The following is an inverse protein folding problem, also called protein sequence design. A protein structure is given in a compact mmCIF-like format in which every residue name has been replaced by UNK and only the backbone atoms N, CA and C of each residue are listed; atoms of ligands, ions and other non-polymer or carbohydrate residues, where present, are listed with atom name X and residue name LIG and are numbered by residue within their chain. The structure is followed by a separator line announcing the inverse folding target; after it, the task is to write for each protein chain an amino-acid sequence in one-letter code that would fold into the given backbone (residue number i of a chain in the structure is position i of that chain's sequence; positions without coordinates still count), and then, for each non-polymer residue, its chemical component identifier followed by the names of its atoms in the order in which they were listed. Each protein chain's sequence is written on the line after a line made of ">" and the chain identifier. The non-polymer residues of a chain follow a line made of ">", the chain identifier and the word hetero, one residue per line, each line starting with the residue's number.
data_IF_126340466932
#
_entry.id   IF_126340466932
#
_cell.length_a   1.000
_cell.length_b   1.000
_cell.length_c   1.000
_cell.angle_alpha   90.00
_cell.angle_beta   90.00
_cell.angle_gamma   90.00
#
_symmetry.space_group_name_H-M   'P 1'
#
loop_
_entity.id
_entity.type
_entity.pdbx_description
1 polymer ?
#
# COMPACT_ATOMS: atom_id res chain seq x y z
N UNK A 1 1.39 5.37 -8.08
CA UNK A 1 -0.04 5.39 -8.99
C UNK A 1 -0.50 4.13 -8.05
N UNK A 2 -1.65 4.60 -7.21
CA UNK A 2 -2.85 3.81 -6.75
C UNK A 2 -4.01 3.90 -7.75
N UNK A 3 -5.05 2.48 -7.71
CA UNK A 3 -6.39 2.35 -8.39
C UNK A 3 -6.92 2.43 -6.99
N UNK A 4 -8.15 2.89 -6.98
CA UNK A 4 -9.20 2.67 -6.08
C UNK A 4 -10.55 2.08 -7.18
N UNK A 5 -10.83 0.86 -6.91
CA UNK A 5 -11.72 0.33 -6.48
C UNK A 5 -12.84 1.19 -6.11
N UNK A 6 -13.96 1.63 -6.70
CA UNK A 6 -14.88 2.37 -5.11
C UNK A 6 -16.32 1.40 -5.75
N UNK A 7 -16.77 1.93 -4.41
CA UNK A 7 -18.79 1.71 -4.56
C UNK A 7 -19.13 3.02 -5.30
N UNK A 8 -20.77 2.50 -5.49
CA UNK A 8 -21.27 3.67 -6.27
C UNK A 8 -22.07 5.17 -5.07
N UNK A 9 -21.57 3.87 -3.67
CA UNK A 9 -22.07 5.50 -2.67
C UNK A 9 -20.37 6.54 -2.81
N UNK A 10 -19.51 5.78 -2.48
CA UNK A 10 -18.51 6.26 -2.65
C UNK A 10 -18.07 7.14 -4.08
N UNK A 11 -18.30 6.62 -5.01
CA UNK A 11 -18.80 7.03 -6.54
C UNK A 11 -18.85 8.75 -6.85
N UNK A 12 -20.27 8.91 -5.88
CA UNK A 12 -21.04 10.17 -6.21
C UNK A 12 -20.42 10.98 -5.23
N UNK A 13 -19.91 10.58 -4.19
CA UNK A 13 -18.77 11.71 -3.12
C UNK A 13 -17.18 12.15 -3.55
N UNK A 14 -16.95 11.26 -4.45
CA UNK A 14 -15.52 11.43 -5.25
C UNK A 14 -15.56 11.36 -6.28
N UNK A 15 -16.48 12.05 -7.03
CA UNK A 15 -17.27 12.61 -8.63
C UNK A 15 -16.01 13.72 -9.05
N UNK A 16 -15.53 14.57 -7.92
CA UNK A 16 -13.96 15.62 -8.83
C UNK A 16 -12.89 14.97 -8.85
N UNK A 17 -12.79 13.74 -8.40
CA UNK A 17 -11.63 13.08 -9.09
C UNK A 17 -11.05 12.18 -10.32
N UNK A 18 -12.43 12.28 -10.58
CA UNK A 18 -12.45 10.92 -11.92
C UNK A 18 -11.58 11.12 -13.04
N UNK A 19 -10.38 10.92 -13.38
CA UNK A 19 -9.37 11.23 -14.46
C UNK A 19 -9.89 10.33 -15.45
N UNK A 20 -9.95 10.64 -16.60
CA UNK A 20 -9.65 9.78 -18.18
C UNK A 20 -8.48 8.68 -17.49
N UNK A 21 -8.95 7.23 -17.48
CA UNK A 21 -8.15 6.23 -17.51
C UNK A 21 -6.96 6.21 -18.65
N UNK A 22 -5.59 6.64 -18.00
CA UNK A 22 -4.65 6.37 -19.02
C UNK A 22 -4.11 4.88 -18.61
N UNK A 23 -3.40 4.07 -20.03
CA UNK A 23 -3.23 3.06 -20.04
C UNK A 23 -2.20 2.35 -19.00
N UNK A 24 -2.08 2.25 -17.79
CA UNK A 24 -0.97 2.26 -16.96
C UNK A 24 -1.48 1.76 -15.79
N UNK A 25 -0.01 0.69 -15.78
CA UNK A 25 -0.34 -0.29 -14.83
C UNK A 25 -0.41 -0.19 -13.27
N UNK A 26 -1.14 -0.19 -12.65
CA UNK A 26 -1.33 0.35 -10.77
C UNK A 26 -0.09 -0.30 -10.18
N UNK A 27 0.25 0.05 -9.72
CA UNK A 27 1.55 -0.31 -8.45
C UNK A 27 0.77 -0.89 -7.03
N UNK A 28 -0.24 -0.62 -6.67
CA UNK A 28 -1.05 -0.49 -5.34
C UNK A 28 -2.74 -0.75 -6.20
N UNK A 29 -3.60 -1.78 -5.70
CA UNK A 29 -5.01 -1.66 -5.88
C UNK A 29 -5.61 -1.53 -4.39
N UNK A 30 -6.60 -0.76 -4.27
CA UNK A 30 -7.41 -0.31 -2.99
C UNK A 30 -8.75 -0.56 -3.26
N UNK A 31 -9.74 -1.33 -2.43
CA UNK A 31 -11.03 -1.46 -2.45
C UNK A 31 -11.32 -0.27 -1.42
N UNK A 32 -12.46 0.51 -1.80
CA UNK A 32 -12.99 1.74 -0.94
C UNK A 32 -14.66 1.78 -1.21
N UNK A 33 -14.78 2.08 0.23
CA UNK A 33 -16.18 1.81 0.44
C UNK A 33 -16.74 3.35 1.15
N UNK A 34 -18.27 3.77 1.02
CA UNK A 34 -18.10 4.91 2.28
C UNK A 34 -19.68 4.07 3.09
N UNK A 35 -19.56 4.24 3.94
CA UNK A 35 -20.43 3.67 4.88
C UNK A 35 -20.94 5.02 5.56
N UNK A 36 -21.90 5.03 6.15
CA UNK A 36 -22.42 5.74 7.23
C UNK A 36 -23.04 4.57 8.06
N UNK A 37 -22.77 5.41 9.79
CA UNK A 37 -22.83 4.95 10.84
C UNK A 37 -23.49 6.00 11.44
N UNK A 38 -24.94 5.73 11.96
CA UNK A 38 -25.49 6.98 12.66
C UNK A 38 -25.44 8.47 11.96
N UNK A 39 -24.73 9.31 12.34
CA UNK A 39 -24.73 10.46 11.17
C UNK A 39 -23.45 10.89 10.91
N UNK A 40 -22.54 9.39 11.38
CA UNK A 40 -20.92 10.03 10.78
C UNK A 40 -20.89 9.03 9.49
N UNK A 41 -19.97 9.80 8.58
CA UNK A 41 -19.17 9.02 7.51
C UNK A 41 -17.84 8.46 7.39
N UNK A 42 -17.89 7.12 7.18
CA UNK A 42 -16.99 6.52 6.88
C UNK A 42 -16.08 5.97 5.86
N UNK A 43 -14.97 6.14 5.46
CA UNK A 43 -14.70 5.08 4.45
C UNK A 43 -13.60 4.08 5.06
N UNK A 44 -13.76 2.64 4.65
CA UNK A 44 -13.21 1.37 4.89
C UNK A 44 -12.83 1.20 3.36
N UNK A 45 -10.99 1.13 3.13
CA UNK A 45 -9.68 0.62 2.59
C UNK A 45 -9.36 -0.43 2.55
N UNK A 46 -9.53 -1.33 1.79
CA UNK A 46 -8.46 -2.87 1.73
C UNK A 46 -7.47 -2.67 0.29
N UNK A 47 -6.61 -3.20 0.93
CA UNK A 47 -5.31 -3.42 -0.10
C UNK A 47 -5.40 -4.65 -0.88
N UNK A 48 -5.60 -4.63 -2.38
CA UNK A 48 -6.08 -5.79 -2.97
C UNK A 48 -5.60 -7.64 -2.87
N UNK A 49 -3.93 -7.40 -2.44
CA UNK A 49 -2.83 -7.86 -2.41
C UNK A 49 -3.01 -8.54 -0.75
N UNK A 50 -2.89 -8.01 -0.26
CA UNK A 50 -2.60 -7.95 1.71
C UNK A 50 -3.76 -8.05 2.41
N UNK A 51 -4.76 -7.12 1.81
CA UNK A 51 -5.89 -7.37 2.42
C UNK A 51 -5.60 -6.28 3.73
N UNK A 52 -5.17 -5.73 3.99
CA UNK A 52 -4.64 -4.73 4.82
C UNK A 52 -5.74 -3.40 4.80
N UNK A 53 -6.64 -3.13 5.80
CA UNK A 53 -7.67 -2.13 6.11
C UNK A 53 -7.07 -0.77 6.28
N UNK A 54 -7.71 0.10 6.21
CA UNK A 54 -7.06 1.70 6.85
C UNK A 54 -8.62 2.36 6.74
N UNK A 55 -8.97 2.61 7.59
CA UNK A 55 -10.82 3.37 8.02
C UNK A 55 -10.07 4.67 8.51
N UNK A 56 -11.55 5.67 7.82
CA UNK A 56 -11.94 7.31 7.96
C UNK A 56 -12.74 7.25 8.67
N UNK A 57 -12.95 7.77 9.53
CA UNK A 57 -14.31 7.94 10.58
C UNK A 57 -14.19 9.58 10.84
N UNK A 58 -15.59 10.31 10.77
CA UNK A 58 -15.91 11.36 10.74
C UNK A 58 -15.38 12.36 10.07
N UNK A 59 -15.68 11.71 8.62
CA UNK A 59 -15.66 13.00 7.25
C UNK A 59 -16.95 13.84 7.26
N UNK A 60 -16.34 15.02 7.01
CA UNK A 60 -17.29 15.95 6.71
C UNK A 60 -17.32 15.92 4.86
N UNK A 61 -18.26 15.98 4.22
CA UNK A 61 -18.93 16.08 2.83
C UNK A 61 -17.45 16.84 2.23
N UNK A 62 -17.16 18.16 2.60
CA UNK A 62 -15.86 19.23 2.36
C UNK A 62 -14.82 17.76 2.90
N UNK A 63 -14.20 17.45 3.06
CA UNK A 63 -13.18 16.25 2.97
C UNK A 63 -13.18 15.52 2.25
N UNK A 64 -14.46 14.99 1.37
CA UNK A 64 -14.32 14.20 0.30
C UNK A 64 -13.69 15.30 -0.90
N UNK A 65 -13.11 15.91 -0.81
CA UNK A 65 -12.99 17.14 -2.15
C UNK A 65 -11.13 17.20 -1.65
N UNK A 66 -11.21 16.71 -0.50
CA UNK A 66 -9.62 16.51 -0.34
C UNK A 66 -9.09 15.43 0.00
N UNK A 67 -9.94 14.08 -0.41
CA UNK A 67 -9.62 12.75 0.15
C UNK A 67 -7.86 12.08 -0.68
N UNK A 68 -7.81 12.11 -1.78
CA UNK A 68 -6.68 12.22 -1.95
C UNK A 68 -5.38 12.05 -0.89
N UNK A 69 -5.30 13.54 -0.82
CA UNK A 69 -4.43 14.10 0.32
C UNK A 69 -4.58 13.44 1.81
N UNK A 70 -6.01 13.20 2.27
CA UNK A 70 -6.11 12.41 3.35
C UNK A 70 -5.83 11.05 3.41
N UNK A 71 -5.96 10.74 2.30
CA UNK A 71 -5.36 9.01 2.03
C UNK A 71 -3.90 8.76 2.24
N UNK A 72 -3.17 9.84 1.47
CA UNK A 72 -1.22 10.12 1.35
C UNK A 72 -1.48 10.75 2.76
N UNK A 73 -1.51 11.55 3.21
CA UNK A 73 -1.32 11.56 4.79
C UNK A 73 -1.39 10.16 5.71
N UNK A 74 -2.35 9.53 5.69
CA UNK A 74 -2.45 8.45 6.78
C UNK A 74 -1.50 7.27 6.03
N UNK A 75 -1.61 6.93 4.72
CA UNK A 75 -1.01 5.85 4.50
C UNK A 75 0.68 5.87 4.16
N UNK A 76 1.40 7.13 4.15
CA UNK A 76 2.77 7.34 4.53
C UNK A 76 3.05 7.38 5.71
N UNK A 77 2.04 7.62 7.10
CA UNK A 77 2.32 7.33 8.47
C UNK A 77 2.35 6.03 8.60
N UNK A 78 1.19 5.34 8.01
CA UNK A 78 0.71 3.67 8.21
C UNK A 78 2.02 3.18 7.98
N UNK A 79 2.62 3.30 6.91
CA UNK A 79 3.59 2.45 6.18
C UNK A 79 5.18 2.94 6.65
N UNK A 80 5.07 3.80 7.21
CA UNK A 80 6.41 4.58 7.63
C UNK A 80 6.25 3.69 9.63
N UNK A 81 5.34 3.44 10.17
CA UNK A 81 5.45 2.76 11.41
C UNK A 81 5.68 1.09 11.14
N UNK A 82 5.06 0.71 9.85
CA UNK A 82 4.98 -0.89 9.70
C UNK A 82 6.25 -1.47 8.84
N UNK A 83 7.19 -0.63 8.53
CA UNK A 83 8.39 -0.63 7.87
C UNK A 83 9.99 -0.55 8.95
N UNK A 84 10.36 -0.79 9.85
CA UNK A 84 11.24 -0.83 10.48
C UNK A 84 12.39 -0.91 9.94
N UNK A 85 12.98 -1.39 8.80
CA UNK A 85 13.93 -1.09 8.25
C UNK A 85 14.34 0.20 7.85
N UNK A 86 13.37 1.23 7.63
CA UNK A 86 14.14 2.53 7.56
C UNK A 86 14.05 3.29 9.09
N UNK A 87 15.63 3.81 8.51
CA UNK A 87 16.66 4.23 9.77
C UNK A 87 16.07 5.87 10.00
N UNK A 88 16.07 6.15 11.43
CA UNK A 88 16.17 7.78 11.64
C UNK A 88 16.12 8.42 10.56
N UNK A 89 16.98 8.77 9.79
CA UNK A 89 17.71 9.45 9.36
C UNK A 89 17.14 9.83 7.67
N UNK A 90 17.03 8.66 7.68
CA UNK A 90 16.00 8.12 5.93
C UNK A 90 14.47 8.38 5.84
N UNK A 91 14.08 8.68 7.46
CA UNK A 91 12.35 8.64 7.43
C UNK A 91 11.82 9.68 6.64
N UNK A 92 12.13 11.19 6.52
CA UNK A 92 11.85 12.16 5.84
C UNK A 92 11.91 12.00 4.43
N UNK A 93 13.06 11.46 3.93
CA UNK A 93 13.35 11.24 2.58
C UNK A 93 12.15 9.53 2.34
N UNK A 94 12.23 8.80 2.74
CA UNK A 94 11.12 7.86 2.64
C UNK A 94 9.85 8.29 2.65
N UNK A 95 9.40 9.10 4.10
CA UNK A 95 8.01 9.41 3.80
C UNK A 95 7.60 10.66 2.56
N UNK A 96 8.47 11.43 1.97
CA UNK A 96 8.61 12.31 0.95
C UNK A 96 8.79 11.27 -0.10
N UNK A 97 9.21 10.09 -0.64
CA UNK A 97 9.15 8.56 -1.57
C UNK A 97 7.29 8.32 -1.62
N UNK A 98 7.07 8.06 -0.34
CA UNK A 98 5.77 7.41 -0.28
C UNK A 98 4.96 8.82 -1.31
N UNK A 99 4.84 9.35 -0.48
CA UNK A 99 3.77 10.88 -0.71
C UNK A 99 4.22 11.03 -2.38
N UNK A 100 5.07 11.10 -3.28
CA UNK A 100 5.27 10.81 -4.50
C UNK A 100 4.47 9.93 -5.02
N UNK A 101 4.95 8.56 -4.60
CA UNK A 101 4.58 7.59 -5.27
C UNK A 101 2.48 7.37 -5.18
N UNK A 102 2.52 7.65 -4.42
CA UNK A 102 0.68 7.85 -3.81
C UNK A 102 0.41 9.10 -4.56
N UNK A 103 0.92 10.15 -4.98
CA UNK A 103 0.49 11.38 -5.53
C UNK A 103 -0.82 10.94 -6.77
N UNK A 104 -0.52 10.12 -7.72
CA UNK A 104 -1.32 9.78 -9.02
C UNK A 104 -2.10 8.74 -8.09
N UNK A 105 -3.70 9.00 -7.95
CA UNK A 105 -4.66 8.48 -7.43
C UNK A 105 -5.76 8.01 -8.61
N UNK A 106 -6.38 7.30 -9.00
CA UNK A 106 -7.39 6.72 -9.96
C UNK A 106 -8.71 6.18 -9.48
N UNK A 107 -9.68 6.55 -10.17
CA UNK A 107 -10.85 6.21 -8.98
C UNK A 107 -11.65 5.34 -9.81
N UNK A 108 -12.08 4.10 -9.92
CA UNK A 108 -12.81 3.55 -10.94
C UNK A 108 -14.12 2.65 -10.08
N UNK A 109 -15.44 2.85 -10.45
CA UNK A 109 -16.47 1.83 -10.29
C UNK A 109 -16.00 0.53 -10.91
N UNK A 110 -15.82 -0.45 -9.99
CA UNK A 110 -15.88 -1.98 -10.46
C UNK A 110 -17.46 -2.86 -9.73
N UNK A 111 -18.01 -3.46 -10.61
CA UNK A 111 -19.08 -4.59 -9.74
C UNK A 111 -17.94 -5.56 -9.02
N UNK A 112 -18.28 -5.25 -7.29
CA UNK A 112 -18.06 -5.84 -6.56
C UNK A 112 -18.32 -7.55 -6.09
N UNK A 113 -17.40 -8.59 -6.50
CA UNK A 113 -17.95 -9.94 -6.04
C UNK A 113 -17.14 -10.46 -5.07
N UNK A 114 -15.76 -10.32 -4.66
CA UNK A 114 -14.78 -11.21 -4.10
C UNK A 114 -14.61 -10.94 -2.56
N UNK A 115 -14.25 -9.40 -2.65
CA UNK A 115 -13.35 -8.35 -1.62
C UNK A 115 -14.26 -7.79 -0.77
N UNK A 116 -15.24 -7.78 -1.09
CA UNK A 116 -16.42 -7.24 -0.34
C UNK A 116 -16.78 -7.68 0.74
N UNK A 117 -16.33 -8.67 0.98
CA UNK A 117 -17.20 -9.75 2.24
C UNK A 117 -16.10 -8.73 3.51
N UNK A 118 -14.90 -8.59 3.61
CA UNK A 118 -14.09 -8.52 4.56
C UNK A 118 -14.56 -6.23 5.24
N UNK A 119 -14.95 -5.86 4.40
CA UNK A 119 -15.20 -4.05 4.51
C UNK A 119 -16.50 -4.35 4.64
N UNK A 120 -17.50 -5.32 4.64
CA UNK A 120 -18.53 -5.73 5.03
C UNK A 120 -18.55 -5.64 6.56
N UNK A 121 -17.38 -6.50 7.07
CA UNK A 121 -17.61 -7.11 8.29
C UNK A 121 -17.20 -6.09 9.34
N UNK A 122 -16.41 -5.29 8.84
CA UNK A 122 -15.99 -4.31 9.22
C UNK A 122 -16.44 -3.14 9.28
N UNK A 123 -18.12 -3.25 8.68
CA UNK A 123 -18.95 -2.15 8.29
C UNK A 123 -19.66 -2.64 9.88
N UNK A 124 -20.21 -3.84 9.55
CA UNK A 124 -21.43 -4.29 10.51
C UNK A 124 -20.61 -4.10 12.31
N UNK A 125 -19.30 -4.60 12.68
CA UNK A 125 -18.46 -4.13 13.49
C UNK A 125 -18.67 -2.61 13.68
N UNK A 126 -17.99 -2.14 12.79
CA UNK A 126 -18.12 -0.90 13.51
C UNK A 126 -19.64 -0.13 13.98
N UNK A 127 -20.45 -0.83 13.01
CA UNK A 127 -22.26 -0.04 13.64
C UNK A 127 -22.52 -0.65 14.86
N UNK A 128 -21.85 -2.17 15.37
CA UNK A 128 -22.46 -2.62 16.65
C UNK A 128 -21.78 -1.70 17.51
N UNK A 129 -20.43 -1.41 17.40
CA UNK A 129 -19.80 -1.11 18.56
C UNK A 129 -20.12 0.56 18.97
N UNK A 130 -20.45 1.13 17.60
CA UNK A 130 -21.20 2.76 17.96
C UNK A 130 -22.29 2.71 18.43
N UNK A 131 -23.43 1.77 17.48
CA UNK A 131 -24.86 1.89 18.20
C UNK A 131 -25.46 1.08 19.09
N UNK A 132 -24.87 -0.09 19.21
CA UNK A 132 -25.20 -0.82 19.86
C UNK A 132 -24.42 -1.03 21.45
N UNK A 133 -23.35 -0.98 21.70
CA UNK A 133 -22.45 -0.50 22.59
C UNK A 133 -21.88 0.90 23.11
N UNK A 134 -22.86 1.74 22.22
CA UNK A 134 -22.14 3.45 23.02
C UNK A 134 -21.16 3.79 22.44
N UNK A 135 -20.17 2.80 21.95
CA UNK A 135 -18.53 3.51 21.90
C UNK A 135 -18.38 4.52 20.63
N UNK A 136 -17.04 5.57 21.11
CA UNK A 136 -17.14 6.06 20.11
C UNK A 136 -16.63 5.86 18.84
N UNK A 137 -16.71 6.26 17.58
CA UNK A 137 -16.37 5.84 16.49
C UNK A 137 -14.27 6.47 16.37
N UNK A 138 -13.79 5.89 15.72
CA UNK A 138 -12.44 6.01 15.45
C UNK A 138 -11.87 7.37 14.77
N UNK A 139 -12.32 8.49 15.35
CA UNK A 139 -12.26 9.83 14.25
C UNK A 139 -10.84 10.35 13.95
N UNK A 140 -9.66 9.72 14.79
CA UNK A 140 -8.35 10.44 14.74
C UNK A 140 -7.52 9.56 13.93
N UNK A 141 -6.61 10.06 13.51
CA UNK A 141 -5.53 9.19 12.75
C UNK A 141 -5.09 7.71 13.84
N UNK A 142 -4.85 8.01 15.08
CA UNK A 142 -4.18 6.64 15.75
C UNK A 142 -5.43 5.91 16.43
N UNK A 143 -6.47 6.48 16.56
CA UNK A 143 -7.35 5.79 17.12
C UNK A 143 -7.94 4.67 15.76
N UNK A 144 -7.92 5.43 14.73
CA UNK A 144 -8.26 4.62 13.23
C UNK A 144 -7.29 3.24 13.13
N UNK A 145 -5.90 3.64 13.49
CA UNK A 145 -4.96 2.81 13.22
C UNK A 145 -5.05 1.52 14.06
N UNK A 146 -5.24 1.82 15.44
CA UNK A 146 -5.20 0.82 16.69
C UNK A 146 -6.08 0.40 16.48
N UNK A 147 -7.41 0.97 15.72
CA UNK A 147 -9.17 -0.04 15.18
C UNK A 147 -8.59 -0.87 14.38
N UNK A 148 -8.55 -0.28 13.45
CA UNK A 148 -8.32 -1.29 12.58
C UNK A 148 -7.13 -2.66 12.47
N UNK A 149 -6.04 -2.66 13.15
CA UNK A 149 -4.99 -3.65 13.70
C UNK A 149 -5.76 -4.68 14.06
N UNK A 150 -7.16 -4.68 14.63
CA UNK A 150 -7.91 -6.07 15.19
C UNK A 150 -8.31 -6.26 13.60
N UNK A 151 -8.64 -5.90 12.50
CA UNK A 151 -8.64 -6.69 11.26
C UNK A 151 -7.44 -6.97 10.70
N UNK A 152 -6.20 -6.78 10.77
CA UNK A 152 -5.01 -6.38 10.16
C UNK A 152 -4.11 -7.37 10.66
N UNK A 153 -4.34 -7.92 12.18
CA UNK A 153 -3.75 -8.60 13.08
C UNK A 153 -4.98 -9.79 13.68
N UNK A 154 -4.40 -10.46 13.42
CA UNK A 154 -4.68 -11.88 14.25
C UNK A 154 -4.05 -12.46 15.59
N UNK A 155 -3.99 -12.17 16.28
CA UNK A 155 -3.48 -11.99 17.62
C UNK A 155 -3.51 -13.57 18.47
N UNK A 156 -4.49 -14.29 17.89
CA UNK A 156 -5.39 -15.09 18.37
C UNK A 156 -5.41 -16.46 17.82
N UNK A 157 -4.57 -16.09 16.60
CA UNK A 157 -4.49 -17.82 15.77
C UNK A 157 -3.31 -17.65 15.92
N UNK A 158 -2.08 -18.43 16.95
CA UNK A 158 -0.79 -18.39 17.32
C UNK A 158 -0.04 -19.84 16.13
N UNK A 159 -1.07 -20.85 15.89
CA UNK A 159 -1.07 -21.55 15.13
C UNK A 159 -1.63 -21.53 13.61
N UNK A 160 -2.08 -19.96 13.43
CA UNK A 160 -2.26 -19.88 11.58
C UNK A 160 -0.77 -20.47 10.99
N UNK A 161 -0.59 -21.02 10.00
CA UNK A 161 0.26 -20.96 8.96
C UNK A 161 0.46 -19.70 7.73
N UNK A 162 -0.96 -19.23 7.68
CA UNK A 162 -1.60 -17.94 6.94
C UNK A 162 -0.66 -16.35 7.19
N UNK A 163 -0.05 -15.98 6.75
CA UNK A 163 0.22 -15.07 7.13
C UNK A 163 -1.02 -13.71 7.06
N UNK A 164 -0.55 -12.41 8.20
CA UNK A 164 -1.58 -11.61 8.61
C UNK A 164 -1.71 -10.64 7.37
N UNK A 165 -3.03 -10.11 7.35
CA UNK A 165 -2.98 -8.60 6.45
C UNK A 165 -1.71 -7.77 6.91
N UNK A 166 -1.25 -7.37 8.25
CA UNK A 166 0.11 -6.99 8.43
C UNK A 166 1.19 -7.17 8.24
N UNK A 167 1.54 -8.57 7.82
CA UNK A 167 2.95 -9.14 7.87
C UNK A 167 2.66 -9.17 6.17
N UNK A 168 1.66 -9.95 5.23
CA UNK A 168 1.63 -9.23 4.11
C UNK A 168 2.25 -7.56 3.72
N UNK A 169 1.17 -6.84 4.15
CA UNK A 169 1.74 -5.42 3.91
C UNK A 169 3.17 -5.06 4.10
N UNK A 170 3.49 -5.43 5.29
CA UNK A 170 4.92 -5.34 5.66
C UNK A 170 6.03 -5.72 5.19
N UNK A 171 5.65 -7.03 4.00
CA UNK A 171 6.47 -7.39 2.98
C UNK A 171 6.33 -6.41 1.40
N UNK A 172 5.06 -6.11 1.47
CA UNK A 172 4.94 -4.83 0.58
C UNK A 172 6.07 -3.67 0.66
N UNK A 173 6.08 -3.39 1.94
CA UNK A 173 6.62 -2.43 2.27
C UNK A 173 8.27 -2.42 2.23
N UNK A 174 8.85 -3.77 2.36
CA UNK A 174 10.06 -4.51 1.87
C UNK A 174 10.30 -3.57 0.77
N UNK A 175 9.25 -3.87 -0.24
CA UNK A 175 9.66 -3.24 -1.72
C UNK A 175 9.42 -2.08 -2.30
N UNK A 176 9.12 -1.06 -1.32
CA UNK A 176 8.93 0.29 -1.32
C UNK A 176 10.42 0.53 -0.83
N UNK A 177 10.68 -0.02 0.60
CA UNK A 177 12.21 0.66 0.94
C UNK A 177 13.29 0.53 -0.43
N UNK A 178 13.45 -0.88 -0.69
CA UNK A 178 13.94 -1.43 -1.80
C UNK A 178 14.03 -0.19 -3.24
N UNK A 179 12.65 0.25 -3.36
CA UNK A 179 12.82 0.91 -4.33
C UNK A 179 13.01 2.51 -4.17
N UNK A 180 12.70 3.08 -2.89
CA UNK A 180 13.27 4.33 -2.18
C UNK A 180 15.15 4.10 -2.33
N UNK A 181 15.64 3.19 -1.66
CA UNK A 181 17.04 3.08 -1.61
C UNK A 181 17.80 3.09 -2.72
N UNK A 182 16.96 2.28 -3.73
CA UNK A 182 17.26 2.42 -5.33
C UNK A 182 17.25 3.47 -5.77
N UNK A 183 16.32 4.22 -5.77
CA UNK A 183 16.13 5.86 -6.33
C UNK A 183 17.18 7.00 -5.63
N UNK A 184 17.42 6.67 -4.45
CA UNK A 184 18.47 7.55 -3.94
C UNK A 184 19.85 7.67 -4.30
N UNK A 185 20.26 5.77 -4.61
CA UNK A 185 21.60 5.67 -4.95
C UNK A 185 21.78 6.01 -6.57
N UNK A 186 20.82 6.32 -7.27
CA UNK A 186 20.54 6.68 -8.64
C UNK A 186 20.70 8.02 -8.36
N UNK A 187 20.37 9.02 -7.90
CA UNK A 187 20.20 10.41 -7.44
C UNK A 187 22.05 10.59 -6.93
N UNK A 188 22.26 9.59 -6.33
CA UNK A 188 23.56 10.00 -5.78
C UNK A 188 24.77 9.77 -6.81
N UNK A 189 24.21 9.18 -7.36
CA UNK A 189 25.52 8.88 -8.61
C UNK A 189 26.32 7.01 -8.25
N UNK A 190 25.20 7.12 -7.16
CA UNK A 190 26.39 6.01 -6.79
C UNK A 190 25.95 4.15 -7.53
N UNK A 191 26.94 4.15 -8.11
CA UNK A 191 26.51 2.86 -9.30
C UNK A 191 27.28 1.73 -8.12
N UNK A 192 26.74 0.65 -7.83
CA UNK A 192 27.19 -0.75 -7.89
C UNK A 192 27.99 -1.09 -9.16
N UNK A 193 29.31 -1.04 -9.23
CA UNK A 193 29.66 -1.49 -10.00
C UNK A 193 29.94 -2.45 -11.18
N UNK A 194 28.68 -2.68 -11.31
CA UNK A 194 28.52 -3.51 -12.82
C UNK A 194 29.25 -3.09 -13.65
N UNK A 195 30.62 -3.81 -13.93
CA UNK A 195 31.62 -3.55 -14.93
C UNK A 195 30.92 -4.19 -16.16
N UNK A 196 31.53 -3.48 -16.52
CA UNK A 196 30.97 -3.27 -18.36
C UNK A 196 30.72 -4.83 -18.76
N UNK A 197 29.35 -4.96 -19.47
CA UNK A 197 29.27 -6.60 -19.85
C UNK A 197 30.55 -6.69 -21.19
N UNK A 198 32.19 -6.52 -21.38
CA UNK A 198 32.99 -6.68 -22.17
C UNK A 198 34.01 -7.88 -21.14
N UNK A 199 33.49 -7.54 -20.02
CA UNK A 199 34.68 -8.57 -19.42
C UNK A 199 34.33 -9.78 -18.23
N UNK A 200 32.95 -9.99 -18.51
CA UNK A 200 32.59 -11.07 -17.97
C UNK A 200 32.48 -12.14 -19.62
N UNK A 201 33.17 -12.08 -20.66
CA UNK A 201 33.76 -13.67 -21.75
C UNK A 201 34.77 -13.65 -21.37
N UNK A 202 34.52 -15.10 -20.76
CA UNK A 202 35.58 -16.09 -20.83
C UNK A 202 35.81 -16.25 -22.50
N UNK A 203 37.14 -16.03 -22.69
CA UNK A 203 36.98 -16.33 -24.40
C UNK A 203 38.26 -17.58 -23.56
N UNK A 204 37.02 -18.74 -24.49
CA UNK A 204 37.67 -19.99 -24.05
C UNK A 204 38.30 -20.27 -25.78
N UNK A 205 40.32 -20.04 -25.62
CA UNK A 205 40.79 -19.90 -26.92
C UNK A 205 40.89 -21.70 -27.17
N UNK A 206 40.14 -22.16 -28.34
CA UNK A 206 40.35 -23.61 -29.06
C UNK A 206 41.85 -24.04 -29.84
N UNK A 207 42.69 -23.08 -29.56
CA UNK A 207 43.75 -23.32 -30.48
C UNK A 207 45.01 -23.60 -29.53
N UNK A 208 44.79 -24.11 -28.69
CA UNK A 208 45.95 -25.18 -28.29
C UNK A 208 45.93 -26.97 -28.85
N UNK A 209 46.29 -26.64 -30.28
CA UNK A 209 47.01 -27.78 -30.79
C UNK A 209 48.10 -28.17 -30.21
N UNK A 210 47.89 -29.03 -29.51
CA UNK A 210 49.24 -30.34 -29.21
C UNK A 210 49.78 -31.06 -30.38
N UNK A 211 50.81 -30.47 -30.77
CA UNK A 211 51.41 -30.80 -32.14
C UNK A 211 52.62 -31.42 -31.29
N UNK A 212 53.22 -32.70 -31.60
CA UNK A 212 53.78 -33.78 -30.80
C UNK A 212 55.33 -33.01 -31.58
N UNK A 213 56.63 -33.11 -30.20
CA UNK A 213 57.42 -33.70 -31.08
C UNK A 213 58.65 -34.59 -29.85
N UNK A 214 58.42 -35.32 -30.21
CA UNK A 214 59.70 -36.62 -29.56
C UNK A 214 60.87 -36.29 -28.89
N UNK A 215 61.13 -36.74 -27.99
CA UNK A 215 62.72 -37.30 -27.77
C UNK A 215 62.69 -38.66 -27.21
#
# INVERSE_FOLDING_TARGET
>A
MIKFNISKSLSDALSNHFEPTENRTPNLIWNAELITIGSELCIVTQEHYSEYVMIFCGLKRRDFLHFPAIFQDRFWREVAVLCPEIGREERFAFANHLLQMTDDQYYQMEPSTANQNKILEIAEHMEYVSIVEGKPLPVDGQAAFEYALKFNDNEDDEFSETLTPVELFRDMCKHFVEEFRFNERMRQGRYSNVISREENIIRVDFKQKLVDTVG
#
